data_IF_300301792375
#
_entry.id   IF_300301792375
#
_cell.length_a   1.000
_cell.length_b   1.000
_cell.length_c   1.000
_cell.angle_alpha   90.00
_cell.angle_beta   90.00
_cell.angle_gamma   90.00
#
_symmetry.space_group_name_H-M   'P 1'
#
loop_
_entity.id
_entity.type
_entity.pdbx_description
1 polymer ?
#
# COMPACT_ATOMS: atom_id res chain seq x y z
N UNK A 1 -12.97 8.22 37.53
CA UNK A 1 -13.60 8.82 36.51
C UNK A 1 -12.74 9.40 35.34
N UNK A 2 -13.05 8.58 34.90
CA UNK A 2 -12.69 8.48 33.28
C UNK A 2 -12.16 9.91 32.35
N UNK A 3 -11.13 10.41 32.10
CA UNK A 3 -10.85 11.68 31.28
C UNK A 3 -11.11 10.86 29.65
N UNK A 4 -12.72 11.66 29.20
CA UNK A 4 -12.99 11.27 28.27
C UNK A 4 -12.16 12.30 27.04
N UNK A 5 -11.55 11.91 26.48
CA UNK A 5 -10.59 12.82 25.67
C UNK A 5 -10.95 12.80 24.37
N UNK A 6 -11.68 14.00 24.49
CA UNK A 6 -12.70 15.11 23.07
C UNK A 6 -12.29 14.69 22.08
N UNK A 7 -11.94 13.96 21.05
CA UNK A 7 -11.40 13.90 19.95
C UNK A 7 -11.62 15.42 18.98
N UNK A 8 -10.96 15.75 18.85
CA UNK A 8 -10.81 16.81 17.67
C UNK A 8 -11.86 16.77 16.45
N UNK A 9 -12.81 18.10 16.17
CA UNK A 9 -13.76 17.56 15.12
C UNK A 9 -13.23 17.37 13.76
N UNK A 10 -12.02 18.07 13.72
CA UNK A 10 -11.82 17.95 12.33
C UNK A 10 -10.96 16.29 12.42
N UNK A 11 -10.63 15.93 13.20
CA UNK A 11 -10.30 14.42 13.42
C UNK A 11 -11.65 13.34 13.01
N UNK A 12 -12.56 13.65 13.29
CA UNK A 12 -13.68 12.61 13.30
C UNK A 12 -14.47 11.88 12.11
N UNK A 13 -14.08 13.02 11.18
CA UNK A 13 -14.89 12.97 9.78
C UNK A 13 -13.57 11.60 9.18
N UNK A 14 -11.76 12.03 9.63
CA UNK A 14 -11.00 10.71 8.52
C UNK A 14 -11.00 9.83 9.15
N UNK A 15 -11.29 9.57 10.61
CA UNK A 15 -11.60 8.06 11.04
C UNK A 15 -13.29 7.81 10.50
N UNK A 16 -14.60 8.41 10.18
CA UNK A 16 -15.49 7.72 9.42
C UNK A 16 -15.02 7.49 7.84
N UNK A 17 -14.08 8.43 7.06
CA UNK A 17 -13.49 7.88 5.92
C UNK A 17 -12.33 6.43 6.29
N UNK A 18 -11.66 6.30 7.16
CA UNK A 18 -10.89 4.91 7.01
C UNK A 18 -12.11 4.09 7.77
N UNK A 19 -13.13 3.90 8.11
CA UNK A 19 -14.50 3.22 8.48
C UNK A 19 -14.96 2.82 7.29
N UNK A 20 -15.25 3.72 6.62
CA UNK A 20 -15.91 3.52 5.65
C UNK A 20 -15.11 2.69 4.32
N UNK A 21 -13.65 2.52 3.98
CA UNK A 21 -12.65 1.93 3.56
C UNK A 21 -13.02 0.39 4.40
N UNK A 22 -12.65 0.46 5.54
CA UNK A 22 -12.78 -0.97 6.69
C UNK A 22 -14.08 -1.73 5.78
N UNK A 23 -15.32 -1.16 6.03
CA UNK A 23 -16.31 -1.89 5.45
C UNK A 23 -16.58 -2.03 3.94
N UNK A 24 -15.79 -1.33 2.97
CA UNK A 24 -16.08 -1.66 1.71
C UNK A 24 -15.26 -2.36 1.82
N UNK A 25 -14.38 -2.88 2.27
CA UNK A 25 -12.86 -4.61 2.25
C UNK A 25 -14.07 -5.74 2.79
N UNK A 26 -14.45 -5.15 4.08
CA UNK A 26 -15.27 -6.99 4.62
C UNK A 26 -16.60 -6.59 3.93
N UNK A 27 -17.10 -5.94 2.82
CA UNK A 27 -17.95 -6.61 2.14
C UNK A 27 -17.40 -7.50 0.88
N UNK A 28 -16.23 -7.12 0.86
CA UNK A 28 -15.25 -8.44 -0.62
C UNK A 28 -14.11 -9.89 -0.14
N UNK A 29 -15.02 -10.42 0.73
CA UNK A 29 -14.33 -11.75 1.10
C UNK A 29 -12.88 -12.20 -0.07
N UNK A 30 -13.84 -12.18 -1.32
CA UNK A 30 -13.63 -12.79 -2.15
C UNK A 30 -11.83 -12.18 -2.63
N UNK A 31 -11.38 -10.97 -2.25
CA UNK A 31 -10.87 -10.03 -1.98
C UNK A 31 -9.47 -9.92 -1.09
N UNK A 32 -9.79 -10.88 0.19
CA UNK A 32 -8.89 -10.80 0.70
C UNK A 32 -7.60 -10.93 0.49
N UNK A 33 -7.21 -12.02 0.01
CA UNK A 33 -5.99 -12.62 -0.03
C UNK A 33 -5.16 -11.15 -0.95
N UNK A 34 -6.06 -10.24 -2.25
CA UNK A 34 -5.47 -8.99 -2.73
C UNK A 34 -4.94 -8.23 -1.66
N UNK A 35 -6.33 -7.87 -0.65
CA UNK A 35 -6.06 -6.82 0.48
C UNK A 35 -4.56 -6.84 1.17
N UNK A 36 -5.05 -7.91 1.59
CA UNK A 36 -3.15 -8.37 2.52
C UNK A 36 -2.04 -8.41 1.90
N UNK A 37 -1.82 -8.75 0.20
CA UNK A 37 -0.94 -7.90 -0.40
C UNK A 37 -0.65 -6.68 -0.71
N UNK A 38 -2.10 -6.06 -0.74
CA UNK A 38 -1.70 -4.31 -0.84
C UNK A 38 -1.22 -3.81 0.69
N UNK A 39 -1.34 -4.44 1.27
CA UNK A 39 -1.36 -4.07 2.62
C UNK A 39 0.40 -4.14 3.30
N UNK A 40 0.47 -5.57 2.53
CA UNK A 40 1.66 -5.93 2.21
C UNK A 40 3.00 -5.27 1.78
N UNK A 41 2.67 -5.13 0.43
CA UNK A 41 3.87 -3.95 -0.12
C UNK A 41 3.71 -2.70 0.25
N UNK A 42 2.65 -2.20 0.57
CA UNK A 42 2.43 -0.84 1.00
C UNK A 42 3.75 -1.13 2.36
N UNK A 43 3.36 -1.77 3.51
CA UNK A 43 4.44 -1.38 4.30
C UNK A 43 5.34 -1.67 4.19
N UNK A 44 5.97 -2.51 3.56
CA UNK A 44 7.45 -2.79 3.05
C UNK A 44 8.10 -1.96 2.04
N UNK A 45 7.39 -0.42 1.53
CA UNK A 45 7.31 0.68 1.16
C UNK A 45 7.75 1.24 2.01
N UNK A 46 6.88 1.42 2.82
CA UNK A 46 6.97 2.56 3.67
C UNK A 46 8.08 2.63 5.03
N UNK A 47 8.72 0.81 5.09
CA UNK A 47 9.44 0.84 5.98
C UNK A 47 10.60 1.80 5.70
N UNK A 48 11.38 2.04 4.43
CA UNK A 48 11.89 2.76 4.04
C UNK A 48 12.42 4.53 4.62
N UNK A 49 10.94 4.46 4.53
CA UNK A 49 10.68 6.45 5.05
C UNK A 49 10.28 6.11 6.71
N UNK A 50 9.53 5.43 7.49
CA UNK A 50 8.61 5.26 8.42
C UNK A 50 9.78 4.09 9.59
N UNK A 51 10.02 4.64 10.86
CA UNK A 51 9.98 3.64 11.64
C UNK A 51 9.19 2.58 12.12
N UNK A 52 8.18 2.27 11.69
CA UNK A 52 7.26 1.89 12.28
C UNK A 52 8.05 0.12 12.61
N UNK A 53 7.39 -0.84 13.63
CA UNK A 53 7.78 -2.06 14.18
C UNK A 53 7.75 -3.18 12.70
N UNK A 54 9.11 -3.15 12.63
CA UNK A 54 9.05 -4.62 11.62
C UNK A 54 8.43 -5.95 11.84
N UNK A 55 8.10 -6.07 12.75
CA UNK A 55 7.13 -7.18 13.45
C UNK A 55 5.58 -6.96 12.93
N UNK A 56 5.12 -5.59 12.23
CA UNK A 56 3.52 -5.42 11.49
C UNK A 56 3.81 -6.13 10.24
N UNK A 57 4.88 -5.88 9.55
CA UNK A 57 5.12 -6.24 8.50
C UNK A 57 5.26 -8.26 7.83
N UNK A 58 6.08 -8.54 8.77
CA UNK A 58 5.91 -9.63 9.12
C UNK A 58 4.64 -10.36 9.38
N UNK A 59 3.69 -9.26 10.12
CA UNK A 59 2.38 -10.17 10.37
C UNK A 59 1.36 -9.99 9.44
N UNK A 60 1.51 -8.72 8.42
CA UNK A 60 0.94 -8.96 7.22
C UNK A 60 1.66 -10.10 5.95
N UNK A 61 2.94 -10.20 6.21
CA UNK A 61 3.60 -11.64 5.48
C UNK A 61 2.83 -12.85 5.89
N UNK A 62 2.61 -13.14 7.21
CA UNK A 62 1.99 -14.08 7.20
C UNK A 62 0.82 -14.19 6.99
N UNK A 63 -0.15 -12.94 7.35
CA UNK A 63 -1.52 -13.23 6.87
C UNK A 63 -1.47 -13.49 5.23
N UNK A 64 -0.95 -13.02 4.48
CA UNK A 64 -0.91 -12.91 3.01
C UNK A 64 -0.40 -14.57 2.36
N UNK A 65 0.36 -15.13 3.40
CA UNK A 65 0.82 -16.23 3.09
C UNK A 65 0.27 -17.45 3.41
N UNK A 66 -1.23 -17.01 4.79
CA UNK A 66 -2.17 -18.25 4.95
C UNK A 66 -3.22 -17.70 3.83
N UNK A 67 -3.24 -16.94 3.12
CA UNK A 67 -4.61 -16.58 2.40
C UNK A 67 -4.15 -17.35 0.96
N UNK A 68 -3.11 -17.75 0.65
CA UNK A 68 -2.09 -18.07 -0.84
C UNK A 68 -3.53 -19.37 -1.46
N UNK A 69 -3.56 -20.35 -0.36
CA UNK A 69 -4.38 -21.51 -0.68
C UNK A 69 -5.81 -21.58 -0.49
N UNK A 70 -6.35 -20.37 -0.49
CA UNK A 70 -8.17 -20.21 -0.35
C UNK A 70 -8.57 -20.01 -1.59
N UNK A 71 -9.77 -20.73 -1.02
CA UNK A 71 -10.36 -21.46 -2.81
C UNK A 71 -11.41 -20.37 -3.64
N UNK A 72 -11.89 -19.29 -2.57
CA UNK A 72 -12.55 -18.47 -2.48
C UNK A 72 -11.73 -17.19 -3.37
N UNK A 73 -10.53 -17.43 -3.63
CA UNK A 73 -10.05 -15.56 -3.73
C UNK A 73 -10.22 -15.60 -5.04
N UNK A 74 -10.53 -14.43 -5.63
CA UNK A 74 -10.75 -13.60 -6.95
C UNK A 74 -9.68 -13.43 -7.64
N UNK A 75 -8.98 -14.12 -8.59
CA UNK A 75 -7.89 -13.54 -9.21
C UNK A 75 -7.77 -12.90 -10.70
N UNK A 76 -7.77 -11.49 -10.59
CA UNK A 76 -7.70 -11.17 -11.60
C UNK A 76 -6.89 -11.48 -13.12
N UNK A 77 -5.78 -12.50 -12.82
CA UNK A 77 -4.50 -12.95 -13.81
C UNK A 77 -3.86 -11.54 -14.72
N UNK A 78 -3.80 -10.47 -13.50
CA UNK A 78 -3.11 -9.70 -14.24
C UNK A 78 -1.70 -9.56 -13.93
N UNK A 79 -0.12 -9.18 -14.96
CA UNK A 79 0.95 -9.46 -14.47
C UNK A 79 0.92 -8.51 -12.92
N UNK A 80 0.44 -7.47 -12.83
CA UNK A 80 0.43 -7.18 -11.42
C UNK A 80 -0.08 -7.71 -10.09
N UNK A 81 -0.82 -8.51 -10.20
CA UNK A 81 -0.75 -9.49 -9.60
C UNK A 81 -0.43 -10.86 -9.42
N UNK A 82 0.64 -11.10 -10.56
CA UNK A 82 1.23 -12.35 -10.37
C UNK A 82 2.51 -11.47 -9.72
N UNK A 83 3.41 -10.63 -9.96
CA UNK A 83 3.99 -10.00 -9.43
C UNK A 83 4.29 -9.47 -8.19
N UNK A 84 2.82 -9.52 -7.61
CA UNK A 84 2.47 -9.19 -6.09
C UNK A 84 2.66 -10.35 -5.38
N UNK A 85 1.77 -11.39 -5.63
CA UNK A 85 1.79 -12.65 -5.16
C UNK A 85 3.43 -13.04 -5.41
N UNK A 86 3.93 -13.19 -6.02
CA UNK A 86 5.59 -13.92 -6.40
C UNK A 86 6.30 -12.68 -5.08
N UNK A 87 6.05 -11.92 -4.88
CA UNK A 87 6.90 -11.23 -4.01
C UNK A 87 6.19 -11.83 -2.43
N UNK A 88 5.10 -12.60 -1.73
CA UNK A 88 5.16 -13.10 -0.96
C UNK A 88 5.73 -14.52 -1.07
N UNK A 89 5.87 -15.03 -1.95
CA UNK A 89 6.61 -16.16 -1.57
C UNK A 89 8.34 -15.90 -1.56
N UNK A 90 8.66 -15.03 -2.34
CA UNK A 90 10.22 -14.58 -2.08
C UNK A 90 10.79 -13.99 -1.21
N UNK A 91 9.60 -13.00 -0.32
CA UNK A 91 10.23 -12.42 0.72
C UNK A 91 10.12 -13.30 1.75
N UNK A 92 9.03 -14.43 2.42
CA UNK A 92 8.74 -15.88 3.31
C UNK A 92 9.74 -16.27 2.72
N UNK A 93 10.44 -16.86 2.20
CA UNK A 93 12.01 -17.77 1.89
C UNK A 93 13.17 -16.50 1.80
N UNK A 94 13.07 -15.41 1.60
CA UNK A 94 14.47 -14.71 2.44
C UNK A 94 13.94 -14.52 3.69
N UNK A 95 13.28 -14.06 3.95
CA UNK A 95 12.70 -13.80 5.53
C UNK A 95 12.81 -15.12 6.86
N UNK A 96 12.38 -16.03 6.41
CA UNK A 96 12.11 -17.15 7.46
C UNK A 96 13.07 -17.58 7.68
N UNK A 97 14.60 -18.04 7.64
CA UNK A 97 15.59 -18.30 8.19
C UNK A 97 15.89 -16.85 9.23
N UNK A 98 15.54 -15.49 9.48
CA UNK A 98 16.16 -14.44 10.39
C UNK A 98 14.82 -14.74 11.03
N UNK A 99 13.47 -14.72 11.52
CA UNK A 99 12.29 -14.48 11.75
C UNK A 99 12.68 -14.84 13.72
N UNK A 100 12.82 -15.96 13.74
CA UNK A 100 13.55 -16.08 15.42
C UNK A 100 14.52 -14.93 16.16
N UNK A 101 14.82 -14.38 15.65
CA UNK A 101 15.84 -13.37 15.82
C UNK A 101 15.98 -11.83 16.07
N UNK A 102 14.73 -11.38 16.17
CA UNK A 102 13.88 -10.46 16.11
C UNK A 102 14.78 -8.95 17.08
N UNK A 103 15.45 -9.86 18.13
CA UNK A 103 15.87 -9.34 19.36
C UNK A 103 17.34 -8.94 19.14
N UNK A 104 17.96 -9.73 17.94
CA UNK A 104 19.87 -9.40 17.54
C UNK A 104 19.25 -8.50 16.19
N UNK A 105 20.27 -7.05 16.49
CA UNK A 105 20.12 -5.74 15.70
C UNK A 105 20.49 -6.13 14.60
N UNK A 106 21.34 -6.95 14.45
CA UNK A 106 22.19 -7.27 12.68
C UNK A 106 20.99 -7.93 12.19
N UNK A 107 20.15 -9.26 12.94
CA UNK A 107 19.51 -9.80 12.10
C UNK A 107 17.91 -8.71 11.75
N UNK A 108 17.67 -8.05 12.85
CA UNK A 108 16.85 -7.05 12.31
C UNK A 108 16.90 -5.98 11.58
N UNK A 109 18.07 -5.23 11.30
CA UNK A 109 18.55 -4.89 9.94
C UNK A 109 18.73 -5.77 8.76
N UNK A 110 18.83 -6.48 8.93
CA UNK A 110 19.30 -7.57 7.84
C UNK A 110 17.47 -7.54 7.44
N UNK A 111 16.88 -7.91 7.92
CA UNK A 111 15.36 -8.36 7.78
C UNK A 111 14.54 -7.24 7.17
N UNK A 112 14.94 -6.10 7.92
CA UNK A 112 14.21 -4.75 7.50
C UNK A 112 14.62 -4.75 6.14
N UNK A 113 16.10 -5.03 5.80
CA UNK A 113 16.68 -4.79 4.36
C UNK A 113 15.85 -5.45 3.51
N UNK A 114 15.29 -7.12 3.47
CA UNK A 114 15.25 -7.42 2.75
C UNK A 114 13.29 -7.17 3.26
N UNK A 115 12.76 -6.93 4.08
CA UNK A 115 11.35 -6.85 3.63
C UNK A 115 11.04 -4.95 2.50
N UNK A 116 12.40 -4.37 2.60
CA UNK A 116 12.13 -3.23 1.59
C UNK A 116 12.57 -3.87 0.25
N UNK A 117 14.15 -4.41 0.28
CA UNK A 117 14.47 -4.59 -1.54
C UNK A 117 13.42 -5.55 -1.93
N UNK A 118 13.18 -6.79 -1.23
CA UNK A 118 12.67 -8.15 -2.02
C UNK A 118 11.54 -7.52 -3.03
N UNK A 119 10.56 -6.63 -2.20
CA UNK A 119 9.24 -6.32 -2.99
C UNK A 119 9.52 -5.43 -4.06
N UNK A 120 10.51 -4.76 -4.50
CA UNK A 120 11.05 -3.21 -5.06
C UNK A 120 11.54 -4.34 -6.21
N UNK A 121 12.75 -5.29 -5.67
CA UNK A 121 13.19 -6.21 -6.87
C UNK A 121 12.34 -6.96 -7.75
N UNK A 122 11.03 -6.98 -6.81
CA UNK A 122 10.35 -8.60 -7.61
C UNK A 122 9.35 -7.74 -9.01
N UNK A 123 8.78 -6.70 -8.16
CA UNK A 123 7.76 -5.73 -8.79
C UNK A 123 8.43 -4.64 -9.73
N UNK A 124 9.45 -3.98 -9.63
CA UNK A 124 9.84 -2.98 -10.41
C UNK A 124 11.46 -3.84 -10.95
N UNK A 125 11.98 -4.49 -10.72
CA UNK A 125 13.32 -5.08 -11.17
C UNK A 125 14.42 -4.28 -10.80
N UNK A 126 14.37 -3.51 -9.73
CA UNK A 126 15.43 -2.66 -9.10
C UNK A 126 15.35 -2.24 -7.53
N UNK A 127 16.58 -1.79 -6.75
CA UNK A 127 16.62 -1.60 -5.72
C UNK A 127 17.54 -0.19 -5.08
N UNK A 128 16.94 1.06 -6.19
CA UNK A 128 17.88 1.80 -5.91
C UNK A 128 16.45 2.55 -4.54
N UNK A 129 17.38 3.66 -3.79
CA UNK A 129 16.80 4.71 -3.35
C UNK A 129 15.39 5.31 -3.59
N UNK A 130 14.49 5.47 -4.94
CA UNK A 130 13.63 5.61 -5.31
C UNK A 130 12.62 4.77 -5.53
N UNK A 131 13.16 3.47 -5.47
CA UNK A 131 12.31 2.00 -5.82
C UNK A 131 11.07 1.88 -4.70
N UNK A 132 11.22 2.50 -3.41
CA UNK A 132 10.32 2.09 -2.22
C UNK A 132 9.21 3.44 -2.45
N UNK A 133 9.45 4.72 -2.80
CA UNK A 133 8.05 5.51 -3.14
C UNK A 133 7.35 5.10 -4.19
N UNK A 134 8.40 4.44 -5.77
CA UNK A 134 7.44 3.98 -6.79
C UNK A 134 6.48 2.96 -6.67
N UNK A 135 7.22 2.23 -5.77
CA UNK A 135 6.76 1.13 -5.33
C UNK A 135 5.20 1.41 -4.68
N UNK A 136 5.23 2.20 -3.67
CA UNK A 136 4.11 2.77 -2.93
C UNK A 136 2.74 2.66 -3.88
N UNK A 137 3.32 3.86 -4.89
CA UNK A 137 2.44 5.07 -5.72
C UNK A 137 1.91 3.65 -7.27
N UNK A 138 2.82 2.93 -7.77
CA UNK A 138 2.12 1.61 -8.66
C UNK A 138 1.47 0.78 -7.51
N UNK A 139 1.82 0.24 -6.66
CA UNK A 139 0.71 -1.11 -6.02
C UNK A 139 -0.42 0.07 -5.45
N UNK A 140 -0.73 1.13 -4.92
CA UNK A 140 -1.88 1.62 -4.33
C UNK A 140 -2.74 2.16 -5.95
N UNK A 141 -1.61 2.65 -7.20
CA UNK A 141 -2.65 3.23 -8.39
C UNK A 141 -3.14 1.72 -8.84
N UNK A 142 -2.30 0.66 -9.00
CA UNK A 142 -2.90 -0.53 -9.39
C UNK A 142 -4.04 -1.52 -8.86
N UNK A 143 -3.71 -1.27 -7.46
CA UNK A 143 -4.81 -1.52 -6.87
C UNK A 143 -6.34 -1.28 -7.23
N UNK A 144 -6.18 -0.05 -7.62
CA UNK A 144 -7.43 1.00 -7.65
C UNK A 144 -8.21 0.69 -8.45
N UNK A 145 -7.23 0.82 -9.51
CA UNK A 145 -7.77 0.61 -11.52
C UNK A 145 -8.09 -0.95 -11.32
N UNK A 146 -7.26 -1.84 -10.34
CA UNK A 146 -8.59 -3.34 -10.21
C UNK A 146 -9.47 -3.77 -9.03
N UNK A 147 -9.47 -2.48 -8.68
CA UNK A 147 -10.92 -2.15 -7.82
C UNK A 147 -10.94 -2.96 -6.50
N UNK A 148 -9.74 -3.36 -6.03
CA UNK A 148 -8.65 -3.84 -4.78
C UNK A 148 -9.09 -3.07 -4.00
N UNK A 149 -8.85 -2.02 -4.20
CA UNK A 149 -8.75 -0.30 -2.59
C UNK A 149 -9.62 0.56 -3.41
N UNK A 150 -10.09 1.26 -2.17
CA UNK A 150 -11.01 2.67 -2.73
C UNK A 150 -9.95 3.60 -3.22
N UNK A 151 -11.08 4.85 -3.78
CA UNK A 151 -9.91 5.70 -4.11
C UNK A 151 -9.31 6.88 -2.57
N UNK A 152 -10.38 6.36 -1.94
CA UNK A 152 -9.54 7.49 -1.04
C UNK A 152 -8.09 6.92 -0.23
N UNK A 153 -8.44 5.81 -0.33
CA UNK A 153 -7.22 5.05 0.58
C UNK A 153 -5.98 5.10 -0.05
N UNK A 154 -6.09 5.00 -1.76
CA UNK A 154 -5.03 5.01 -2.08
C UNK A 154 -4.56 6.82 -2.83
N UNK A 155 -5.27 7.48 -2.56
CA UNK A 155 -5.24 9.15 -2.27
C UNK A 155 -4.22 9.39 -0.98
N UNK A 156 -4.78 8.59 0.29
CA UNK A 156 -4.16 8.41 1.09
C UNK A 156 -2.57 8.14 1.62
N UNK A 157 -2.44 6.86 0.74
CA UNK A 157 -1.19 6.02 0.71
C UNK A 157 -0.31 7.11 0.14
N UNK A 158 -0.84 7.63 -1.31
CA UNK A 158 0.62 7.93 -1.85
C UNK A 158 0.54 9.78 -1.55
N UNK A 159 -0.26 10.26 -0.87
CA UNK A 159 -0.05 11.70 -0.12
C UNK A 159 0.81 11.63 0.74
N UNK A 160 0.78 10.69 1.58
CA UNK A 160 1.96 10.10 2.89
C UNK A 160 3.35 10.56 2.45
N UNK A 161 3.53 10.05 1.44
CA UNK A 161 4.33 10.31 0.46
C UNK A 161 5.24 11.78 0.20
N UNK A 162 4.04 12.95 0.69
CA UNK A 162 5.03 14.17 0.41
C UNK A 162 5.16 14.60 1.60
N UNK A 163 4.91 13.81 3.23
CA UNK A 163 5.24 14.43 4.30
C UNK A 163 6.26 13.49 4.49
N UNK A 164 7.10 12.48 3.75
CA UNK A 164 7.95 12.02 4.11
C UNK A 164 9.23 12.21 3.25
N UNK A 165 9.04 13.21 2.28
CA UNK A 165 10.38 13.94 1.29
C UNK A 165 10.33 13.58 0.21
N UNK A 166 9.24 12.54 0.01
CA UNK A 166 9.39 12.25 -1.74
C UNK A 166 8.30 13.26 -2.68
N UNK A 167 7.59 14.53 -2.00
CA UNK A 167 6.89 15.35 -3.16
C UNK A 167 7.39 15.79 -4.29
N UNK A 168 8.54 16.48 -4.25
CA UNK A 168 9.33 16.76 -5.27
C UNK A 168 9.33 15.91 -6.49
N UNK A 169 9.46 14.86 -6.45
CA UNK A 169 10.13 13.74 -7.07
C UNK A 169 8.70 13.23 -8.53
N UNK A 170 7.81 13.21 -7.62
CA UNK A 170 6.88 12.63 -9.05
C UNK A 170 5.39 13.81 -9.33
N UNK A 171 5.18 13.93 -10.32
CA UNK A 171 4.27 14.92 -10.97
C UNK A 171 2.46 14.19 -10.58
N UNK A 172 2.64 12.84 -9.67
CA UNK A 172 1.50 12.42 -9.74
C UNK A 172 1.56 12.31 -7.97
N UNK A 173 2.27 12.76 -6.95
CA UNK A 173 1.93 12.96 -5.70
C UNK A 173 1.32 14.06 -5.24
N UNK A 174 1.39 14.83 -5.94
CA UNK A 174 0.56 16.58 -5.90
C UNK A 174 -0.73 16.73 -5.97
N UNK A 175 -0.99 15.81 -7.23
CA UNK A 175 -2.30 15.75 -7.50
C UNK A 175 -3.34 15.05 -6.61
N UNK A 176 -3.01 14.35 -6.02
CA UNK A 176 -3.45 12.82 -4.86
C UNK A 176 -3.63 13.89 -3.68
N UNK A 177 -2.29 14.72 -3.08
CA UNK A 177 -2.71 15.46 -2.14
C UNK A 177 -3.86 16.46 -2.18
N UNK A 178 -3.78 17.06 -3.37
CA UNK A 178 -4.91 17.97 -3.37
C UNK A 178 -6.41 17.53 -3.17
N UNK A 179 -6.52 16.40 -4.03
CA UNK A 179 -7.60 15.53 -4.47
C UNK A 179 -7.80 15.29 -3.45
N UNK A 180 -7.17 14.23 -2.17
CA UNK A 180 -7.60 13.70 -0.96
C UNK A 180 -8.24 15.11 -0.08
N UNK A 181 -7.37 16.14 0.27
CA UNK A 181 -8.15 17.20 0.77
C UNK A 181 -9.42 17.75 0.43
N UNK A 182 -9.51 17.82 -1.12
CA UNK A 182 -10.98 18.04 -1.04
C UNK A 182 -11.56 16.83 -0.80
N UNK A 183 -11.27 15.78 -1.03
CA UNK A 183 -12.09 14.80 -0.50
C UNK A 183 -12.96 14.85 1.13
N UNK A 184 -11.62 14.53 1.89
CA UNK A 184 -11.98 15.46 3.33
C UNK A 184 -12.80 16.16 3.72
N UNK A 185 -12.67 17.19 2.49
CA UNK A 185 -13.42 18.82 2.95
C UNK A 185 -14.88 18.39 2.45
N UNK A 186 -15.26 18.32 1.18
CA UNK A 186 -16.58 17.95 1.16
C UNK A 186 -17.08 16.22 0.64
N UNK A 187 -18.03 15.79 1.31
CA UNK A 187 -18.43 14.76 1.52
C UNK A 187 -19.34 14.44 0.24
N UNK A 188 -20.46 15.66 -0.79
CA UNK A 188 -20.68 15.91 -1.74
C UNK A 188 -19.81 16.03 -2.93
N UNK A 189 -18.86 15.85 -3.29
CA UNK A 189 -17.88 16.02 -4.18
C UNK A 189 -17.40 14.25 -4.36
N UNK A 190 -17.38 13.76 -3.33
CA UNK A 190 -16.84 12.74 -3.33
C UNK A 190 -16.43 11.90 -4.55
N UNK A 191 -18.14 11.56 -4.65
CA UNK A 191 -18.16 10.68 -6.34
C UNK A 191 -17.58 11.28 -7.50
N UNK A 192 -17.44 12.51 -7.57
CA UNK A 192 -16.71 13.17 -8.79
C UNK A 192 -15.20 12.88 -8.59
N UNK A 193 -14.91 13.41 -7.05
CA UNK A 193 -13.41 13.08 -6.95
C UNK A 193 -12.70 11.77 -7.32
N UNK A 194 -13.38 10.50 -6.76
CA UNK A 194 -13.75 9.20 -7.11
C UNK A 194 -12.73 9.07 -8.43
N UNK A 195 -13.60 9.55 -9.53
CA UNK A 195 -12.90 9.73 -10.33
C UNK A 195 -12.04 10.09 -11.16
N UNK A 196 -11.96 11.78 -10.10
CA UNK A 196 -10.42 11.98 -10.36
C UNK A 196 -9.39 11.44 -10.46
N UNK A 197 -9.50 11.08 -8.85
CA UNK A 197 -8.57 10.27 -8.07
C UNK A 197 -8.40 9.01 -9.49
N UNK A 198 -9.17 7.94 -9.88
CA UNK A 198 -8.95 7.21 -10.48
C UNK A 198 -7.96 7.29 -12.06
N UNK A 199 -8.09 8.62 -12.77
CA UNK A 199 -8.20 8.70 -14.12
C UNK A 199 -6.62 9.08 -13.33
N UNK A 200 -6.42 9.66 -12.45
CA UNK A 200 -5.11 10.11 -12.17
C UNK A 200 -4.10 9.19 -11.71
N UNK A 201 -4.27 8.07 -11.30
CA UNK A 201 -3.83 6.42 -10.83
C UNK A 201 -3.72 6.06 -12.33
N UNK A 202 -4.89 5.97 -13.44
CA UNK A 202 -4.91 5.58 -14.73
C UNK A 202 -3.63 6.33 -15.45
N UNK A 203 -3.44 7.27 -15.31
CA UNK A 203 -2.38 8.13 -16.36
C UNK A 203 -1.38 7.71 -15.91
N UNK A 204 -1.33 7.78 -14.18
CA UNK A 204 0.08 7.31 -14.16
C UNK A 204 0.75 5.60 -14.15
N UNK A 205 -0.11 4.81 -14.11
CA UNK A 205 0.08 3.43 -13.88
C UNK A 205 0.00 3.44 -15.74
N UNK A 206 -0.36 3.60 -16.87
CA UNK A 206 0.30 3.54 -18.07
C UNK A 206 1.47 4.31 -18.36
N UNK A 207 1.85 5.30 -17.94
CA UNK A 207 3.12 6.40 -18.13
C UNK A 207 4.36 5.65 -17.64
N UNK A 208 4.11 4.99 -16.08
CA UNK A 208 4.74 4.20 -15.36
C UNK A 208 5.27 3.13 -15.65
N UNK A 209 4.30 2.16 -16.09
CA UNK A 209 4.26 1.27 -16.46
C UNK A 209 5.09 0.89 -18.10
N UNK A 210 5.21 1.95 -19.32
CA UNK A 210 6.21 2.16 -20.06
C UNK A 210 7.41 2.67 -19.84
N UNK A 211 7.75 3.32 -18.72
CA UNK A 211 8.91 3.36 -18.48
C UNK A 211 9.38 2.29 -17.75
N UNK A 212 9.26 1.66 -17.35
CA UNK A 212 9.57 -0.04 -16.67
C UNK A 212 9.60 -1.08 -16.98
N UNK A 213 8.61 -0.92 -18.44
CA UNK A 213 7.93 -2.14 -18.89
C UNK A 213 7.66 -3.53 -18.54
N UNK A 214 6.39 -2.75 -17.51
CA UNK A 214 5.56 -3.59 -16.76
C UNK A 214 4.16 -3.88 -17.37
N UNK A 215 3.67 -2.85 -18.39
CA UNK A 215 2.72 -2.91 -19.29
C UNK A 215 3.19 -2.94 -21.09
#
# INVERSE_FOLDING_TARGET
MGTMTRRHPALAHVYQLQDEERQRRATRPDLSLRHAVVDLVSGCATQYYADHALSEDLQRLDRAHSLLGAEDQHHSGSRFEALSLDTVDQLLAAARPRRGELDDLDAYDELRGLVISVPTRVILGREDDEAPADLLCWNEASCLLEDVTGPYRCASAVSGLAFLGAADRYHFIDPLVDLKRRYEADPQARPELDDEIRNVSATFVEWFGRLHGLV
#
